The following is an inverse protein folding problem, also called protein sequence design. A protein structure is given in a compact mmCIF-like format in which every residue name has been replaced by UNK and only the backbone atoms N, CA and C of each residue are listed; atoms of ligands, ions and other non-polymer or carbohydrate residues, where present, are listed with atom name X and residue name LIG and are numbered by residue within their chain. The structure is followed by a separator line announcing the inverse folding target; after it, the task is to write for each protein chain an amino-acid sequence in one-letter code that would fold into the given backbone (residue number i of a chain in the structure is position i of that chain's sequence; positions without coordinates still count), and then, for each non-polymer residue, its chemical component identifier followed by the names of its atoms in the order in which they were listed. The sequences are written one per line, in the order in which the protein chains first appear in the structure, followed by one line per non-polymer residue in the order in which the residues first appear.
data_IF_452737288141
#
_entry.id   IF_452737288141
#
_cell.length_a   1.000
_cell.length_b   1.000
_cell.length_c   1.000
_cell.angle_alpha   90.00
_cell.angle_beta   90.00
_cell.angle_gamma   90.00
#
_symmetry.space_group_name_H-M   'P 1'
#
loop_
_entity.id
_entity.type
_entity.pdbx_description
1 polymer ?
#
# COMPACT_ATOMS: atom_id res chain seq x y z
N UNK A 1 -13.85 -10.45 8.26
CA UNK A 1 -13.00 -9.18 9.19
C UNK A 1 -12.05 -8.12 8.41
N UNK A 2 -12.19 -6.90 8.49
CA UNK A 2 -11.51 -5.98 8.14
C UNK A 2 -9.98 -5.82 8.71
N UNK A 3 -9.21 -5.79 7.42
CA UNK A 3 -7.44 -5.72 7.69
C UNK A 3 -6.78 -4.27 7.13
N UNK A 4 -6.67 -3.86 8.20
CA UNK A 4 -5.71 -2.38 7.53
C UNK A 4 -4.21 -2.56 7.86
N UNK A 5 -3.81 -1.83 6.57
CA UNK A 5 -2.01 -1.55 6.53
C UNK A 5 -1.65 -0.51 6.77
N UNK A 6 -0.79 -0.14 7.50
CA UNK A 6 -0.28 1.19 7.36
C UNK A 6 1.40 1.07 6.98
N UNK A 7 1.74 1.59 5.68
CA UNK A 7 3.08 2.11 5.57
C UNK A 7 3.76 3.16 5.58
N UNK A 8 4.61 3.40 5.83
CA UNK A 8 5.69 4.44 6.30
C UNK A 8 7.09 4.37 5.47
N UNK A 9 6.99 4.83 4.55
CA UNK A 9 8.75 5.06 3.60
C UNK A 9 9.22 6.62 4.14
N UNK A 10 10.33 6.06 5.17
CA UNK A 10 11.21 7.06 5.27
C UNK A 10 11.65 7.65 4.03
N UNK A 11 11.84 9.02 4.03
CA UNK A 11 12.28 10.08 3.00
C UNK A 11 11.71 10.02 1.36
N UNK A 12 10.48 9.34 1.74
CA UNK A 12 9.93 8.75 0.70
C UNK A 12 8.94 10.39 -0.20
N UNK A 13 8.64 10.10 -1.67
CA UNK A 13 8.51 11.21 -2.16
C UNK A 13 7.08 10.87 -2.72
N UNK A 14 6.31 12.11 -3.14
CA UNK A 14 5.07 12.02 -4.05
C UNK A 14 5.11 11.42 -5.39
N UNK A 15 6.47 11.51 -5.76
CA UNK A 15 7.00 11.17 -7.27
C UNK A 15 7.26 9.50 -7.27
N UNK A 16 7.85 9.14 -5.77
CA UNK A 16 7.92 7.59 -5.93
C UNK A 16 6.95 6.75 -5.55
N UNK A 17 5.76 7.59 -4.61
CA UNK A 17 4.43 6.77 -4.28
C UNK A 17 3.77 6.84 -5.47
N UNK A 18 3.44 7.91 -6.89
CA UNK A 18 3.01 7.60 -8.34
C UNK A 18 3.72 6.43 -9.05
N UNK A 19 4.58 6.20 -9.22
CA UNK A 19 5.16 5.28 -9.73
C UNK A 19 5.20 4.05 -9.03
N UNK A 20 5.13 4.23 -7.43
CA UNK A 20 4.92 2.69 -7.17
C UNK A 20 3.24 2.55 -7.32
N UNK A 21 2.51 3.24 -7.36
CA UNK A 21 1.09 3.11 -7.35
C UNK A 21 0.75 2.16 -8.65
N UNK A 22 1.48 3.19 -9.79
CA UNK A 22 1.15 2.73 -11.08
C UNK A 22 1.89 1.34 -11.30
N UNK A 23 2.26 0.82 -10.40
CA UNK A 23 2.73 -0.47 -11.01
C UNK A 23 2.06 -1.35 -10.08
N UNK A 24 1.59 -1.19 -9.21
CA UNK A 24 0.76 -2.17 -8.23
C UNK A 24 -1.13 -2.13 -8.33
N UNK A 25 -1.28 -1.20 -8.38
CA UNK A 25 -2.93 -0.67 -8.79
C UNK A 25 -3.16 -0.85 -10.30
N UNK A 26 -4.83 -1.42 -10.64
CA UNK A 26 -5.40 -1.73 -12.07
C UNK A 26 -5.18 -0.56 -12.98
N UNK A 27 -5.46 0.87 -12.14
CA UNK A 27 -5.42 1.84 -12.84
C UNK A 27 -5.48 2.82 -11.62
N UNK A 28 -5.49 4.51 -12.41
CA UNK A 28 -5.31 5.24 -11.44
C UNK A 28 -6.07 6.00 -10.03
N UNK A 29 -7.28 5.13 -10.26
CA UNK A 29 -8.65 5.55 -9.49
C UNK A 29 -8.69 4.49 -9.41
N UNK A 30 -8.73 3.32 -9.62
CA UNK A 30 -8.89 1.79 -8.84
C UNK A 30 -7.84 0.87 -8.23
N UNK A 31 -9.00 0.24 -7.10
CA UNK A 31 -8.11 -0.72 -5.87
C UNK A 31 -7.89 -1.74 -6.59
N UNK A 32 -6.97 -2.74 -5.60
CA UNK A 32 -6.58 -3.89 -6.42
C UNK A 32 -7.67 -4.62 -5.80
N UNK A 33 -7.99 -6.16 -6.47
CA UNK A 33 -9.11 -6.93 -5.17
C UNK A 33 -8.88 -6.79 -3.84
N UNK A 34 -10.39 -6.80 -3.20
CA UNK A 34 -10.21 -7.14 -1.97
C UNK A 34 -10.05 -5.60 -1.16
N UNK A 35 -9.06 -4.52 -1.63
CA UNK A 35 -8.82 -3.42 -1.14
C UNK A 35 -9.90 -2.40 -0.99
N UNK A 36 -10.54 -2.00 -0.11
CA UNK A 36 -12.00 -1.24 -0.06
C UNK A 36 -11.99 0.25 0.48
N UNK A 37 -10.20 0.42 0.66
CA UNK A 37 -9.51 1.91 1.04
C UNK A 37 -8.33 2.32 0.91
N UNK A 38 -8.28 3.07 0.36
CA UNK A 38 -6.60 3.67 -0.28
C UNK A 38 -6.69 5.17 0.55
N UNK A 39 -5.58 5.39 1.54
CA UNK A 39 -5.28 6.96 1.27
C UNK A 39 -3.86 7.45 1.40
N UNK A 40 -2.98 8.10 1.04
CA UNK A 40 -1.57 8.27 0.99
C UNK A 40 -1.12 9.85 1.29
N UNK A 41 -0.40 10.25 1.74
CA UNK A 41 0.14 11.90 2.18
C UNK A 41 1.50 11.77 2.69
N UNK A 42 2.46 13.24 2.53
CA UNK A 42 3.60 13.45 2.79
C UNK A 42 3.00 13.39 4.47
N UNK A 43 3.91 12.56 5.56
CA UNK A 43 3.94 12.79 6.47
C UNK A 43 5.38 12.83 7.44
N UNK A 44 5.29 13.16 8.57
CA UNK A 44 6.88 13.98 9.29
C UNK A 44 8.09 12.98 8.71
N UNK A 45 9.10 12.95 8.06
CA UNK A 45 10.16 12.49 7.63
C UNK A 45 10.04 11.57 6.84
N UNK A 46 8.36 11.34 5.75
CA UNK A 46 8.50 10.51 4.74
C UNK A 46 7.07 10.34 4.24
N UNK A 47 6.64 9.54 3.99
CA UNK A 47 5.26 9.28 2.96
C UNK A 47 4.46 8.24 3.61
N UNK A 48 3.01 8.53 4.26
CA UNK A 48 2.69 7.28 5.01
C UNK A 48 1.19 6.71 3.56
N UNK A 49 1.06 5.65 3.50
CA UNK A 49 0.04 5.07 2.96
C UNK A 49 -0.66 4.13 3.92
N UNK A 50 -2.09 4.23 3.93
CA UNK A 50 -3.01 3.68 4.75
C UNK A 50 -3.92 3.00 3.85
N UNK A 51 -4.35 1.45 3.97
CA UNK A 51 -5.02 0.56 2.98
C UNK A 51 -5.79 0.15 3.69
N UNK A 52 -7.08 0.01 3.49
CA UNK A 52 -8.01 -0.99 4.48
C UNK A 52 -8.85 -2.10 3.47
N UNK A 53 -8.52 -3.69 3.69
CA UNK A 53 -8.56 -4.58 2.70
C UNK A 53 -10.17 -4.96 3.33
N UNK A 54 -10.55 -6.40 2.55
CA UNK A 54 -12.14 -6.79 3.69
C UNK A 54 -11.54 -7.74 4.01
N UNK A 55 -10.71 -8.61 4.03
CA UNK A 55 -10.21 -9.55 5.09
C UNK A 55 -8.18 -9.75 4.82
N UNK A 56 -8.07 -10.37 5.81
CA UNK A 56 -5.91 -10.43 6.01
C UNK A 56 -5.95 -11.52 4.95
N UNK A 57 -6.72 -12.60 4.39
CA UNK A 57 -6.44 -13.14 3.05
C UNK A 57 -6.08 -12.50 1.74
N UNK A 58 -7.17 -11.38 1.78
CA UNK A 58 -7.34 -10.44 0.62
C UNK A 58 -5.43 -9.79 0.63
N UNK A 59 -5.75 -9.39 1.50
CA UNK A 59 -4.19 -8.42 1.66
C UNK A 59 -2.81 -9.62 1.30
N UNK A 60 -2.93 -10.42 2.08
CA UNK A 60 -1.55 -11.44 2.02
C UNK A 60 -1.88 -11.99 0.16
N UNK A 61 -3.44 -12.19 -0.58
CA UNK A 61 -2.93 -12.16 -2.05
C UNK A 61 -2.39 -11.22 -2.74
N UNK A 62 -2.82 -10.42 -2.32
CA UNK A 62 -2.66 -8.82 -3.13
C UNK A 62 -0.30 -8.62 -2.95
N UNK A 63 -0.57 -8.76 -1.67
CA UNK A 63 1.13 -8.72 -1.36
C UNK A 63 1.82 -9.86 -1.97
N UNK A 64 1.62 -11.27 -1.97
CA UNK A 64 1.96 -11.83 -2.57
C UNK A 64 1.79 -12.77 -3.80
N UNK A 65 0.39 -12.01 -4.87
CA UNK A 65 0.47 -12.04 -5.84
C UNK A 65 1.03 -11.07 -7.27
N UNK A 66 1.11 -9.56 -6.44
CA UNK A 66 0.93 -8.30 -7.12
C UNK A 66 1.95 -7.27 -5.98
N UNK A 67 2.39 -7.05 -4.98
CA UNK A 67 3.34 -6.49 -4.50
C UNK A 67 4.67 -6.54 -4.31
N UNK A 68 4.60 -7.96 -3.83
CA UNK A 68 6.19 -8.19 -3.37
C UNK A 68 6.58 -8.85 -4.94
N UNK A 69 6.41 -9.36 -6.00
CA UNK A 69 6.73 -9.69 -7.03
C UNK A 69 7.16 -8.06 -7.70
N UNK A 70 6.83 -7.33 -7.85
CA UNK A 70 6.91 -5.86 -8.53
C UNK A 70 7.91 -5.23 -7.81
N UNK A 71 7.99 -5.65 -6.29
CA UNK A 71 8.74 -4.51 -5.72
C UNK A 71 9.99 -5.33 -5.75
N UNK A 72 10.53 -6.73 -5.72
CA UNK A 72 11.04 -7.64 -6.30
C UNK A 72 12.06 -7.59 -7.75
N UNK A 73 10.97 -6.78 -8.77
CA UNK A 73 11.72 -6.69 -10.05
C UNK A 73 12.52 -5.23 -10.10
N UNK A 74 12.09 -4.57 -9.21
CA UNK A 74 12.31 -2.98 -8.58
C UNK A 74 11.00 -2.03 -9.41
N UNK A 75 11.26 -1.11 -9.11
CA UNK A 75 9.86 -0.07 -10.09
C UNK A 75 10.99 1.11 -9.99
N UNK A 76 11.26 1.53 -11.34
CA UNK A 76 11.57 2.36 -11.24
C UNK A 76 10.58 3.32 -11.21
N UNK A 77 11.33 4.90 -10.89
CA UNK A 77 11.29 5.76 -9.93
C UNK A 77 10.26 5.97 -8.69
N UNK A 78 10.28 4.47 -7.98
CA UNK A 78 9.47 3.98 -7.01
C UNK A 78 10.54 3.92 -5.87
N UNK A 79 9.63 3.61 -4.33
CA UNK A 79 10.01 3.67 -3.16
C UNK A 79 11.42 2.81 -3.45
N UNK A 80 12.45 3.06 -3.13
CA UNK A 80 13.98 2.59 -2.67
C UNK A 80 14.35 1.82 -1.63
N UNK A 81 13.45 1.56 -0.44
CA UNK A 81 13.70 1.10 0.84
C UNK A 81 12.20 0.69 1.36
N UNK A 82 11.90 -0.32 2.08
CA UNK A 82 11.13 -1.55 2.15
C UNK A 82 10.75 -0.18 3.69
N UNK A 83 8.97 -0.17 3.63
CA UNK A 83 8.33 0.65 4.45
C UNK A 83 8.67 -0.09 5.71
N UNK A 84 8.22 0.86 7.05
CA UNK A 84 7.92 0.11 8.03
C UNK A 84 6.22 -0.01 8.43
N UNK A 85 6.19 -1.25 8.00
CA UNK A 85 4.89 -1.32 8.26
C UNK A 85 4.22 -1.60 9.50
N UNK A 86 2.95 -1.26 9.49
CA UNK A 86 2.17 -1.92 10.54
C UNK A 86 0.78 -2.19 10.36
N UNK A 87 0.11 -3.47 10.87
CA UNK A 87 -0.85 -4.36 10.83
C UNK A 87 -1.96 -4.08 11.41
N UNK A 88 -3.12 -3.93 11.33
CA UNK A 88 -4.11 -3.82 12.03
C UNK A 88 -5.75 -5.16 11.58
N UNK A 89 -5.77 -6.08 12.93
CA UNK A 89 -6.79 -6.11 12.76
C UNK A 89 -8.20 -5.22 12.81
N UNK A 90 -8.98 -4.92 11.86
CA UNK A 90 -9.87 -4.01 12.76
C UNK A 90 -10.93 -4.16 13.51
N UNK A 91 -11.34 -3.97 14.26
CA UNK A 91 -11.96 -4.25 15.21
C UNK A 91 -13.75 -3.39 14.32
N UNK A 92 -13.27 -2.34 14.05
CA UNK A 92 -14.48 -1.44 13.53
C UNK A 92 -14.43 -0.64 12.44
N UNK A 93 -14.87 -0.57 11.16
CA UNK A 93 -14.67 0.43 9.88
C UNK A 93 -15.86 1.31 9.75
N UNK A 94 -15.77 2.75 9.61
CA UNK A 94 -16.81 3.20 9.28
C UNK A 94 -16.15 4.45 8.21
N UNK A 95 -17.67 4.39 7.75
CA UNK A 95 -17.50 5.46 6.28
C UNK A 95 -16.83 6.54 6.53
#
# INVERSE_FOLDING_TARGET
MAYGIVHFFPDGTKEQYDASLAAVHPGPDQLPDGQIFHAAGPSSGGWTIMAVHDSKESWERFRDDILMPRMQQGIEGGFQAPPQETAIDLYKVLP
#
